data_IF_558650489353
#
_entry.id   IF_558650489353
#
_cell.length_a   1.000
_cell.length_b   1.000
_cell.length_c   1.000
_cell.angle_alpha   90.00
_cell.angle_beta   90.00
_cell.angle_gamma   90.00
#
_symmetry.space_group_name_H-M   'P 1'
#
loop_
_entity.id
_entity.type
_entity.pdbx_description
1 polymer ?
#
# COMPACT_ATOMS: atom_id res chain seq x y z
N UNK A 1 -2.51 -24.99 -18.09
CA UNK A 1 -1.99 -23.78 -17.63
C UNK A 1 -2.83 -23.57 -16.09
N UNK A 2 -3.00 -23.37 -14.95
CA UNK A 2 -3.68 -23.35 -14.05
C UNK A 2 -4.20 -21.80 -14.44
N UNK A 3 -5.35 -21.21 -14.08
CA UNK A 3 -5.77 -20.42 -14.43
C UNK A 3 -5.25 -19.15 -12.57
N UNK A 4 -5.22 -17.94 -13.14
CA UNK A 4 -4.71 -17.02 -11.85
C UNK A 4 -6.04 -16.49 -11.36
N UNK A 5 -6.04 -16.60 -9.83
CA UNK A 5 -6.64 -16.73 -9.19
C UNK A 5 -6.91 -15.52 -7.92
N UNK A 6 -7.85 -14.98 -7.57
CA UNK A 6 -7.76 -13.82 -6.68
C UNK A 6 -9.06 -13.99 -5.47
N UNK A 7 -8.77 -13.08 -4.63
CA UNK A 7 -9.30 -13.63 -3.71
C UNK A 7 -9.69 -11.84 -3.12
N UNK A 8 -11.53 -11.43 -3.27
CA UNK A 8 -11.60 -9.67 -2.66
C UNK A 8 -11.85 -10.18 -1.58
N UNK A 9 -11.91 -9.36 -0.68
CA UNK A 9 -11.94 -9.16 0.99
C UNK A 9 -12.13 -8.08 1.06
N UNK A 10 -13.89 -8.25 1.76
CA UNK A 10 -14.01 -6.93 3.24
C UNK A 10 -14.37 -7.17 4.27
N UNK A 11 -15.13 -6.00 5.55
CA UNK A 11 -15.41 -6.83 6.14
C UNK A 11 -16.70 -7.59 6.12
N UNK A 12 -18.19 -6.96 5.22
CA UNK A 12 -19.15 -7.41 5.86
C UNK A 12 -19.48 -8.85 3.92
N UNK A 13 -18.53 -9.02 3.14
CA UNK A 13 -18.12 -9.20 2.20
C UNK A 13 -20.29 -9.38 1.40
N UNK A 14 -20.49 -7.78 1.63
CA UNK A 14 -22.13 -7.19 1.46
C UNK A 14 -21.53 -6.48 0.10
N UNK A 15 -20.77 -5.11 0.32
CA UNK A 15 -20.82 -4.56 -1.09
C UNK A 15 -19.78 -4.53 -1.80
N UNK A 16 -18.61 -3.69 -1.31
CA UNK A 16 -17.06 -3.55 -1.72
C UNK A 16 -16.26 -4.77 -2.38
N UNK A 17 -16.30 -6.36 -1.81
CA UNK A 17 -15.38 -6.68 -2.23
C UNK A 17 -16.68 -8.00 -3.29
N UNK A 18 -18.09 -7.79 -3.13
CA UNK A 18 -18.82 -8.67 -4.14
C UNK A 18 -19.28 -7.81 -5.40
N UNK A 19 -18.74 -6.17 -5.39
CA UNK A 19 -18.47 -5.59 -6.65
C UNK A 19 -17.27 -5.50 -7.03
N UNK A 20 -16.36 -5.84 -6.13
CA UNK A 20 -15.07 -6.02 -7.29
C UNK A 20 -14.82 -7.29 -7.65
N UNK A 21 -15.85 -8.71 -7.07
CA UNK A 21 -15.86 -9.98 -7.46
C UNK A 21 -16.69 -10.08 -8.99
N UNK A 22 -17.69 -9.14 -9.08
CA UNK A 22 -18.90 -9.30 -9.95
C UNK A 22 -18.14 -8.36 -11.22
N UNK A 23 -17.48 -7.69 -11.03
CA UNK A 23 -16.79 -6.71 -11.90
C UNK A 23 -15.41 -7.55 -12.68
N UNK A 24 -14.44 -7.96 -11.90
CA UNK A 24 -13.56 -9.20 -12.14
C UNK A 24 -13.88 -10.07 -13.26
N UNK A 25 -15.42 -11.04 -12.65
CA UNK A 25 -16.35 -11.84 -13.84
C UNK A 25 -16.40 -11.25 -14.73
N UNK A 26 -17.12 -10.22 -15.25
CA UNK A 26 -17.19 -8.97 -16.51
C UNK A 26 -15.97 -8.89 -17.17
N UNK A 27 -15.22 -8.40 -16.66
CA UNK A 27 -13.97 -7.81 -17.16
C UNK A 27 -13.18 -9.08 -17.75
N UNK A 28 -12.30 -10.46 -16.71
CA UNK A 28 -11.73 -11.25 -17.01
C UNK A 28 -12.14 -12.55 -17.59
N UNK A 29 -13.53 -12.48 -17.53
CA UNK A 29 -14.38 -13.50 -17.88
C UNK A 29 -14.03 -15.04 -17.54
N UNK A 30 -13.58 -16.01 -17.74
CA UNK A 30 -13.60 -17.34 -17.71
C UNK A 30 -11.84 -17.93 -17.70
N UNK A 31 -10.81 -16.45 -17.73
CA UNK A 31 -9.46 -16.34 -17.40
C UNK A 31 -8.80 -16.51 -16.02
N UNK A 32 -9.68 -15.66 -15.11
CA UNK A 32 -9.56 -15.94 -13.70
C UNK A 32 -10.57 -16.32 -13.27
N UNK A 33 -9.96 -16.81 -12.00
CA UNK A 33 -11.12 -17.70 -10.69
C UNK A 33 -10.98 -16.73 -9.78
N UNK A 34 -11.92 -16.65 -9.59
CA UNK A 34 -12.78 -15.41 -9.07
C UNK A 34 -13.44 -15.72 -7.80
N UNK A 35 -13.20 -14.85 -6.79
CA UNK A 35 -13.40 -15.33 -5.14
C UNK A 35 -13.83 -14.22 -4.28
N UNK A 36 -14.72 -14.38 -2.93
CA UNK A 36 -14.84 -12.83 -2.25
C UNK A 36 -15.48 -13.21 -1.14
N UNK A 37 -14.82 -12.93 0.42
CA UNK A 37 -14.93 -13.10 1.33
C UNK A 37 -15.04 -11.81 2.00
N UNK A 38 -15.57 -12.15 3.34
CA UNK A 38 -15.09 -11.25 4.72
C UNK A 38 -14.65 -11.50 6.24
N UNK A 39 -13.82 -10.55 6.86
CA UNK A 39 -13.81 -11.13 8.22
C UNK A 39 -15.05 -10.73 9.04
N UNK A 40 -15.92 -10.09 8.61
CA UNK A 40 -17.20 -10.44 9.90
C UNK A 40 -18.50 -10.37 8.70
N UNK A 41 -18.89 -11.48 8.20
CA UNK A 41 -19.74 -11.56 7.14
C UNK A 41 -21.17 -10.77 7.49
N UNK A 42 -22.07 -10.17 6.37
CA UNK A 42 -22.95 -9.82 6.61
C UNK A 42 -24.22 -10.55 6.23
N UNK A 43 -25.35 -10.38 6.86
CA UNK A 43 -26.64 -11.32 6.53
C UNK A 43 -27.10 -11.68 5.28
N UNK A 44 -26.68 -10.61 3.84
CA UNK A 44 -27.16 -10.45 2.80
C UNK A 44 -26.09 -9.47 2.13
N UNK A 45 -26.25 -9.30 0.54
CA UNK A 45 -25.52 -8.00 -0.02
C UNK A 45 -26.38 -7.07 -0.19
N UNK A 46 -25.59 -6.15 0.01
CA UNK A 46 -26.03 -4.57 0.15
C UNK A 46 -26.75 -4.41 -1.24
N UNK A 47 -28.21 -4.08 -0.89
CA UNK A 47 -28.90 -3.90 -2.18
C UNK A 47 -28.53 -2.82 -3.11
N UNK A 48 -27.81 -1.69 -2.71
CA UNK A 48 -27.29 -0.02 -3.26
C UNK A 48 -26.36 -0.90 -4.46
N UNK A 49 -25.39 -1.46 -3.47
CA UNK A 49 -24.21 -2.35 -4.59
C UNK A 49 -25.08 -3.14 -5.28
N UNK A 50 -25.78 -3.95 -5.57
CA UNK A 50 -25.93 -4.74 -6.46
C UNK A 50 -26.97 -4.17 -7.77
N UNK A 51 -27.80 -3.08 -7.09
CA UNK A 51 -28.82 -2.06 -8.29
C UNK A 51 -27.42 -1.40 -8.91
N UNK A 52 -25.93 -0.69 -8.35
CA UNK A 52 -25.38 -0.44 -9.10
C UNK A 52 -24.26 -0.67 -9.86
N UNK A 53 -24.26 -2.18 -9.80
CA UNK A 53 -23.59 -3.24 -10.58
C UNK A 53 -24.95 -3.59 -11.96
N UNK A 54 -25.71 -3.52 -12.04
CA UNK A 54 -26.69 -3.98 -12.54
C UNK A 54 -26.67 -2.72 -13.50
N UNK A 55 -26.43 -1.46 -13.24
CA UNK A 55 -26.79 -0.58 -14.56
C UNK A 55 -25.27 -0.65 -14.93
N UNK A 56 -24.13 -1.56 -15.08
CA UNK A 56 -23.23 -2.30 -15.89
C UNK A 56 -23.65 -3.93 -16.26
N UNK A 57 -24.59 -4.50 -16.02
CA UNK A 57 -24.80 -5.58 -16.57
C UNK A 57 -24.41 -6.84 -15.93
N UNK A 58 -24.01 -6.20 -14.30
CA UNK A 58 -23.22 -6.84 -13.66
C UNK A 58 -24.35 -7.53 -12.50
N UNK A 59 -25.13 -8.89 -12.14
CA UNK A 59 -25.62 -8.88 -11.44
C UNK A 59 -25.19 -10.29 -9.97
N UNK A 60 -25.27 -9.66 -8.94
CA UNK A 60 -24.92 -10.10 -7.81
C UNK A 60 -25.99 -10.52 -6.27
N UNK A 61 -27.13 -10.33 -7.36
CA UNK A 61 -28.42 -10.53 -6.34
C UNK A 61 -28.50 -12.08 -5.41
N UNK A 62 -28.07 -12.77 -6.45
CA UNK A 62 -27.98 -14.38 -5.86
C UNK A 62 -26.54 -14.85 -5.29
N UNK A 63 -25.44 -13.72 -5.04
CA UNK A 63 -24.24 -14.23 -4.27
C UNK A 63 -24.95 -13.70 -2.59
N UNK A 64 -23.82 -14.40 -1.58
CA UNK A 64 -23.99 -14.22 -0.44
C UNK A 64 -22.54 -14.03 0.18
N UNK A 65 -22.88 -13.18 1.49
CA UNK A 65 -21.85 -13.27 2.12
C UNK A 65 -20.88 -14.29 2.61
N UNK A 66 -19.34 -14.75 2.94
CA UNK A 66 -19.41 -15.58 3.03
C UNK A 66 -17.66 -16.01 3.92
N UNK A 67 -17.73 -16.23 5.31
CA UNK A 67 -16.46 -15.92 5.81
C UNK A 67 -15.30 -16.14 5.11
N UNK A 68 -14.29 -15.56 5.11
CA UNK A 68 -12.92 -15.67 4.80
C UNK A 68 -12.48 -17.53 5.15
N UNK A 69 -11.92 -18.02 3.80
CA UNK A 69 -11.66 -19.66 4.01
C UNK A 69 -9.94 -19.81 4.26
N UNK A 70 -9.00 -19.82 5.15
CA UNK A 70 -7.84 -19.87 5.63
C UNK A 70 -7.02 -20.79 4.42
N UNK A 71 -7.75 -21.63 4.06
CA UNK A 71 -7.45 -22.57 2.84
C UNK A 71 -7.54 -22.25 1.32
N UNK A 72 -8.30 -21.10 1.33
CA UNK A 72 -8.67 -20.52 0.06
C UNK A 72 -7.22 -19.56 0.08
N UNK A 73 -7.05 -19.05 1.00
CA UNK A 73 -6.22 -17.58 1.17
C UNK A 73 -4.76 -18.34 0.89
N UNK A 74 -4.75 -19.38 1.02
CA UNK A 74 -3.46 -20.35 0.72
C UNK A 74 -3.10 -20.36 -0.41
N UNK A 75 -4.50 -20.75 -0.92
CA UNK A 75 -4.27 -21.34 -2.21
C UNK A 75 -4.49 -20.40 -3.46
N UNK A 76 -5.29 -19.16 -3.03
CA UNK A 76 -5.31 -18.09 -4.61
C UNK A 76 -3.48 -17.71 -4.74
N UNK A 77 -3.76 -16.83 -6.04
CA UNK A 77 -2.38 -15.91 -6.24
C UNK A 77 -2.07 -14.78 -5.79
N UNK A 78 -3.70 -14.30 -5.49
CA UNK A 78 -3.79 -12.91 -4.96
C UNK A 78 -4.77 -12.37 -3.83
N UNK A 79 -4.68 -12.06 -2.56
CA UNK A 79 -5.65 -11.75 -2.28
C UNK A 79 -5.98 -10.28 -1.79
N UNK A 80 -7.10 -9.45 -2.53
CA UNK A 80 -7.48 -7.68 -2.57
C UNK A 80 -8.49 -7.69 -1.32
N UNK A 81 -7.71 -6.93 -0.35
CA UNK A 81 -8.61 -6.14 0.57
C UNK A 81 -9.44 -5.30 0.38
N UNK A 82 -10.56 -4.70 0.32
CA UNK A 82 -11.32 -3.20 0.37
C UNK A 82 -11.44 -2.70 1.49
N UNK A 83 -10.86 -1.18 1.33
CA UNK A 83 -10.77 -0.32 2.69
C UNK A 83 -9.85 -0.99 3.65
N UNK A 84 -9.75 0.01 4.59
CA UNK A 84 -9.00 -0.33 6.00
C UNK A 84 -9.30 -0.81 6.73
N UNK A 85 -10.80 -1.25 7.40
CA UNK A 85 -11.25 -2.28 8.72
C UNK A 85 -11.02 -3.68 8.13
N UNK A 86 -10.89 -4.06 7.23
CA UNK A 86 -10.74 -5.76 7.07
C UNK A 86 -9.29 -5.86 7.32
N UNK A 87 -8.83 -6.78 7.64
CA UNK A 87 -7.55 -7.51 8.16
C UNK A 87 -7.70 -8.97 7.65
N UNK A 88 -6.56 -9.33 6.93
CA UNK A 88 -6.16 -10.71 6.28
C UNK A 88 -5.04 -10.99 7.08
N UNK A 89 -4.73 -12.31 7.81
CA UNK A 89 -3.11 -12.57 7.79
C UNK A 89 -2.71 -12.97 6.91
N UNK A 90 -1.59 -12.45 6.49
CA UNK A 90 -0.58 -12.86 5.59
C UNK A 90 -0.31 -14.28 5.35
N UNK A 91 -0.15 -14.75 4.71
CA UNK A 91 0.20 -16.32 4.50
C UNK A 91 1.30 -16.45 3.33
N UNK A 92 2.50 -17.15 3.45
CA UNK A 92 3.52 -17.18 2.84
C UNK A 92 3.33 -17.30 1.68
N UNK A 93 3.85 -16.79 0.53
CA UNK A 93 3.55 -17.14 -1.13
C UNK A 93 2.46 -17.19 -1.78
N UNK A 94 1.21 -16.59 -1.02
CA UNK A 94 0.31 -15.55 -1.70
C UNK A 94 0.82 -13.55 -1.41
N UNK A 95 0.29 -13.71 -2.82
CA UNK A 95 0.28 -11.92 -2.85
C UNK A 95 -0.80 -11.23 -1.79
N UNK A 96 -0.48 -10.16 -1.11
CA UNK A 96 -1.64 -9.39 -0.54
C UNK A 96 -1.35 -7.68 -0.90
N UNK A 97 -2.86 -7.17 -1.29
CA UNK A 97 -2.74 -5.78 -1.50
C UNK A 97 -4.17 -5.68 -1.10
N UNK A 98 -3.89 -4.24 -0.49
CA UNK A 98 -4.98 -3.13 0.02
C UNK A 98 -5.41 -2.40 -1.08
N UNK A 99 -6.79 -2.32 -0.96
CA UNK A 99 -7.51 -1.14 -1.74
C UNK A 99 -8.01 -0.19 -0.83
N UNK A 100 -7.30 1.14 -0.35
CA UNK A 100 -8.40 2.06 0.12
C UNK A 100 -9.12 2.61 -1.26
N UNK A 101 -10.32 2.22 -1.00
CA UNK A 101 -11.11 3.06 -1.99
C UNK A 101 -11.58 4.20 -1.26
N UNK A 102 -11.95 5.31 -2.37
CA UNK A 102 -12.25 6.29 -1.41
C UNK A 102 -13.74 6.30 -1.16
N UNK A 103 -13.89 6.91 0.40
CA UNK A 103 -15.51 7.07 0.82
C UNK A 103 -16.47 8.36 0.81
N UNK A 104 -16.70 8.16 -0.30
CA UNK A 104 -17.31 9.12 -0.48
C UNK A 104 -18.66 9.93 0.64
N UNK A 105 -19.05 9.28 1.55
CA UNK A 105 -19.98 9.92 2.56
C UNK A 105 -19.11 10.54 3.54
N UNK A 106 -17.65 10.52 3.57
CA UNK A 106 -16.97 11.26 4.12
C UNK A 106 -17.16 13.20 3.63
N UNK A 107 -17.73 12.88 2.69
CA UNK A 107 -17.97 14.22 1.50
C UNK A 107 -19.51 14.71 1.83
N UNK A 108 -20.34 13.55 3.04
CA UNK A 108 -21.71 13.80 2.06
C UNK A 108 -22.88 13.29 1.03
N UNK A 109 -21.71 12.40 0.32
CA UNK A 109 -22.30 11.43 -0.73
C UNK A 109 -22.92 10.27 -0.30
N UNK A 110 -23.60 10.00 -0.34
CA UNK A 110 -24.51 9.05 0.30
C UNK A 110 -25.57 8.23 -1.11
N UNK A 111 -26.04 7.00 -0.31
CA UNK A 111 -26.91 6.35 -1.41
C UNK A 111 -26.33 5.62 -2.49
N UNK A 112 -27.10 5.88 -3.49
CA UNK A 112 -26.86 5.27 -4.85
C UNK A 112 -25.54 5.79 -5.93
N UNK A 113 -25.33 7.12 -5.71
CA UNK A 113 -24.48 8.22 -6.10
C UNK A 113 -22.72 7.79 -5.58
N UNK A 114 -23.30 7.36 -3.93
CA UNK A 114 -21.82 6.74 -3.68
C UNK A 114 -21.64 5.68 -4.26
N UNK A 115 -22.49 4.92 -4.27
CA UNK A 115 -21.88 3.24 -5.02
C UNK A 115 -21.94 3.75 -6.23
N UNK A 116 -21.54 4.39 -7.14
CA UNK A 116 -21.53 4.51 -8.37
C UNK A 116 -19.86 4.92 -8.53
N UNK A 117 -19.45 6.11 -7.62
CA UNK A 117 -18.09 6.53 -7.60
C UNK A 117 -17.42 5.05 -6.67
N UNK A 118 -17.71 4.63 -5.72
CA UNK A 118 -17.22 3.21 -5.42
C UNK A 118 -16.96 1.93 -6.47
N UNK A 119 -18.04 2.16 -7.34
CA UNK A 119 -17.85 1.01 -8.57
C UNK A 119 -17.08 1.50 -9.24
N UNK A 120 -16.89 3.05 -9.66
CA UNK A 120 -15.98 3.23 -11.37
C UNK A 120 -14.56 3.57 -10.46
N UNK A 121 -14.04 3.60 -9.23
CA UNK A 121 -13.08 3.18 -8.50
C UNK A 121 -12.76 1.85 -8.74
N UNK A 122 -13.18 1.05 -7.72
CA UNK A 122 -13.42 -0.40 -8.47
C UNK A 122 -12.87 -0.99 -9.84
N UNK A 123 -13.80 -0.27 -10.62
CA UNK A 123 -13.56 -1.08 -11.52
C UNK A 123 -12.13 -0.52 -12.64
N UNK A 124 -11.96 0.75 -12.58
CA UNK A 124 -10.49 0.94 -13.00
C UNK A 124 -9.14 0.10 -11.94
N UNK A 125 -9.09 0.09 -10.77
CA UNK A 125 -8.24 -1.13 -10.13
C UNK A 125 -8.09 -2.61 -10.67
N UNK A 126 -9.88 -2.87 -10.91
CA UNK A 126 -10.08 -4.39 -11.49
C UNK A 126 -9.59 -4.44 -12.93
N UNK A 127 -9.41 -3.77 -13.74
CA UNK A 127 -9.09 -3.58 -14.81
C UNK A 127 -7.47 -3.71 -14.97
N UNK A 128 -6.78 -3.10 -14.00
CA UNK A 128 -5.41 -2.98 -14.49
C UNK A 128 -4.67 -4.45 -13.55
N UNK A 129 -5.60 -5.22 -12.76
CA UNK A 129 -5.30 -6.36 -12.25
C UNK A 129 -5.43 -7.54 -12.55
N UNK A 130 -6.76 -7.25 -13.65
CA UNK A 130 -6.81 -8.85 -14.74
C UNK A 130 -5.85 -8.47 -15.45
N UNK A 131 -5.22 -7.04 -16.15
CA UNK A 131 -4.23 -7.63 -17.03
C UNK A 131 -2.92 -7.68 -16.58
N UNK A 132 -2.70 -7.13 -15.28
CA UNK A 132 -2.02 -8.33 -14.17
C UNK A 132 -1.58 -9.12 -14.43
N UNK A 133 -2.70 -9.91 -14.10
CA UNK A 133 -3.06 -11.62 -14.18
C UNK A 133 -2.85 -12.35 -15.27
N UNK A 134 -3.38 -11.56 -16.59
CA UNK A 134 -3.25 -11.83 -17.94
C UNK A 134 -1.48 -12.10 -18.01
N UNK A 135 -0.87 -10.88 -18.13
CA UNK A 135 0.49 -10.95 -18.20
C UNK A 135 1.28 -11.97 -17.82
N UNK A 136 0.90 -11.66 -16.21
CA UNK A 136 1.96 -12.87 -15.26
C UNK A 136 1.58 -14.50 -15.58
N UNK A 137 2.33 -14.84 -16.85
CA UNK A 137 2.13 -16.59 -16.91
C UNK A 137 2.52 -17.26 -15.67
N UNK A 138 1.43 -18.43 -15.51
CA UNK A 138 0.91 -19.59 -14.71
C UNK A 138 2.19 -20.35 -14.39
N UNK A 139 3.44 -19.75 -14.35
CA UNK A 139 4.69 -21.03 -14.29
C UNK A 139 5.22 -20.58 -13.35
N UNK A 140 5.27 -19.83 -12.73
CA UNK A 140 5.50 -19.52 -10.80
C UNK A 140 4.82 -20.63 -10.01
N UNK A 141 4.96 -22.13 -10.15
CA UNK A 141 4.32 -23.13 -9.38
C UNK A 141 5.04 -23.07 -8.03
N UNK A 142 4.02 -22.92 -7.22
CA UNK A 142 4.40 -23.52 -5.57
C UNK A 142 5.65 -24.55 -5.59
N UNK A 143 6.48 -23.98 -5.50
CA UNK A 143 7.38 -25.35 -5.04
C UNK A 143 7.82 -24.91 -3.56
N UNK A 144 7.65 -25.31 -2.61
CA UNK A 144 8.23 -25.60 -1.71
C UNK A 144 9.51 -26.92 -1.86
N UNK A 145 10.34 -26.57 -0.68
CA UNK A 145 11.05 -25.20 -0.39
C UNK A 145 12.56 -25.17 -0.74
N UNK A 146 13.14 -24.24 -0.63
CA UNK A 146 14.32 -24.04 -0.98
C UNK A 146 14.88 -22.62 0.23
N UNK A 147 14.76 -23.37 1.37
CA UNK A 147 15.81 -22.04 2.08
C UNK A 147 17.42 -22.45 1.65
N UNK A 148 17.42 -21.54 0.76
CA UNK A 148 18.78 -21.19 0.44
C UNK A 148 18.91 -19.94 -0.42
N UNK A 149 17.86 -18.86 -1.11
CA UNK A 149 18.28 -18.09 -1.45
C UNK A 149 17.33 -16.67 -1.12
N UNK A 150 17.41 -15.94 -0.56
CA UNK A 150 16.71 -14.53 -0.35
C UNK A 150 17.31 -13.60 -1.30
N UNK A 151 17.36 -13.43 -2.98
CA UNK A 151 17.30 -12.34 -3.42
C UNK A 151 16.55 -11.50 -2.62
N UNK A 152 17.59 -10.44 -2.49
CA UNK A 152 17.55 -9.05 -1.99
C UNK A 152 16.01 -8.70 -3.04
N UNK A 153 14.94 -8.27 -2.93
CA UNK A 153 14.66 -7.71 -3.80
C UNK A 153 14.29 -6.13 -3.75
N UNK A 154 14.33 -5.67 -4.81
CA UNK A 154 14.87 -4.12 -5.07
C UNK A 154 13.22 -3.15 -4.99
N UNK A 155 12.99 -2.24 -3.88
CA UNK A 155 11.94 -1.50 -3.86
C UNK A 155 12.67 0.04 -4.54
N UNK A 156 11.64 0.38 -4.82
CA UNK A 156 11.36 1.39 -5.74
C UNK A 156 10.74 2.65 -5.19
N UNK A 157 10.65 3.92 -4.89
CA UNK A 157 9.29 4.64 -3.95
C UNK A 157 9.34 5.38 -5.25
N UNK A 158 8.73 6.14 -5.66
CA UNK A 158 8.28 7.37 -6.88
C UNK A 158 7.87 8.36 -5.91
N UNK A 159 7.82 9.26 -5.70
CA UNK A 159 7.22 10.41 -4.71
C UNK A 159 6.66 11.68 -6.07
N UNK A 160 6.00 12.72 -5.52
CA UNK A 160 5.46 13.78 -6.18
C UNK A 160 6.09 14.68 -6.66
N UNK A 161 6.25 15.53 -7.15
CA UNK A 161 6.78 16.54 -7.16
C UNK A 161 7.24 17.61 -5.77
N UNK A 162 7.85 17.09 -4.66
CA UNK A 162 8.06 17.66 -3.63
C UNK A 162 9.59 18.38 -3.52
N UNK A 163 9.30 19.70 -3.05
CA UNK A 163 10.26 21.07 -2.90
C UNK A 163 11.80 20.27 -2.85
N UNK A 164 11.94 19.47 -2.12
CA UNK A 164 13.68 18.59 -1.81
C UNK A 164 13.35 17.29 -1.85
N UNK A 165 14.39 16.65 -2.03
CA UNK A 165 14.35 15.10 -1.83
C UNK A 165 13.86 14.45 -1.11
N UNK A 166 13.66 15.19 0.45
CA UNK A 166 13.20 14.35 1.33
C UNK A 166 12.10 15.03 1.53
N UNK A 167 10.98 15.95 1.09
CA UNK A 167 10.05 16.81 0.27
C UNK A 167 9.58 17.33 2.71
N UNK A 168 10.84 17.61 3.73
CA UNK A 168 11.25 17.83 4.78
C UNK A 168 11.61 19.11 4.68
N UNK A 169 11.14 20.40 3.90
CA UNK A 169 11.62 21.48 4.09
C UNK A 169 10.60 22.77 4.49
N UNK A 170 10.92 23.35 5.13
CA UNK A 170 9.85 25.03 5.61
C UNK A 170 9.68 24.67 7.05
N UNK A 171 8.78 25.61 7.35
CA UNK A 171 8.11 25.83 8.70
C UNK A 171 7.51 25.14 9.22
N UNK A 172 6.22 24.50 7.89
CA UNK A 172 5.36 23.28 8.09
C UNK A 172 5.98 21.83 7.38
N UNK A 173 6.44 21.31 8.55
CA UNK A 173 7.22 19.87 7.85
C UNK A 173 6.02 18.85 7.93
N UNK A 174 5.80 17.70 6.82
CA UNK A 174 5.15 16.48 7.23
C UNK A 174 5.46 15.65 8.04
N UNK A 175 5.18 15.45 9.22
CA UNK A 175 5.33 14.26 9.66
C UNK A 175 5.58 12.98 8.92
N UNK A 176 5.09 12.82 7.97
CA UNK A 176 4.43 11.32 6.96
C UNK A 176 6.11 11.35 6.62
N UNK A 177 6.75 12.93 5.90
CA UNK A 177 7.38 12.58 4.89
C UNK A 177 9.15 12.04 6.28
N UNK A 178 8.97 12.92 7.38
CA UNK A 178 10.10 12.49 8.05
C UNK A 178 9.80 10.99 8.90
N UNK A 179 8.96 10.34 8.85
CA UNK A 179 8.69 9.10 9.40
C UNK A 179 8.97 7.98 8.39
N UNK A 180 8.69 7.96 7.18
CA UNK A 180 8.96 7.72 6.10
C UNK A 180 10.74 7.70 6.01
N UNK A 181 11.07 8.78 6.14
CA UNK A 181 12.54 8.83 5.67
C UNK A 181 13.39 8.12 6.72
N UNK A 182 12.90 8.45 8.20
CA UNK A 182 13.57 7.40 9.18
C UNK A 182 13.50 5.80 8.52
N UNK A 183 12.36 4.92 8.00
CA UNK A 183 12.12 4.24 7.84
C UNK A 183 12.73 3.38 6.66
N UNK A 184 12.99 4.50 5.89
CA UNK A 184 13.87 3.98 4.60
C UNK A 184 15.28 4.24 5.15
N UNK A 185 15.83 4.49 6.25
CA UNK A 185 17.31 4.81 6.34
C UNK A 185 17.24 3.64 7.30
N UNK A 186 16.49 2.95 7.97
CA UNK A 186 16.30 2.09 8.73
C UNK A 186 16.40 0.96 8.07
N UNK A 187 15.68 0.79 6.93
CA UNK A 187 15.73 -0.59 5.67
C UNK A 187 17.23 -1.01 5.33
N UNK A 188 17.75 0.20 4.63
CA UNK A 188 18.99 0.49 4.10
C UNK A 188 20.38 0.29 4.87
N UNK A 189 20.24 0.71 6.31
CA UNK A 189 21.19 0.27 7.42
C UNK A 189 21.16 -1.10 7.58
N UNK A 190 20.13 -1.63 7.04
CA UNK A 190 20.02 -3.15 7.53
C UNK A 190 20.23 -4.53 6.07
N UNK A 191 20.55 -3.38 5.26
CA UNK A 191 21.00 -4.06 3.82
C UNK A 191 19.34 -4.21 2.61
N UNK A 192 18.85 -3.40 2.96
CA UNK A 192 17.76 -3.87 2.25
C UNK A 192 17.81 -2.83 0.88
N UNK A 193 17.54 -3.01 -0.33
CA UNK A 193 17.50 -2.66 -1.49
C UNK A 193 16.25 -1.82 -1.82
N UNK A 194 16.37 -0.33 -1.61
CA UNK A 194 14.90 0.31 -1.37
C UNK A 194 15.95 2.01 -2.20
N UNK A 195 15.38 2.08 -2.86
CA UNK A 195 15.64 3.66 -3.45
C UNK A 195 14.43 4.22 -3.67
N UNK A 196 14.57 5.77 -3.38
CA UNK A 196 13.49 6.43 -3.54
C UNK A 196 13.89 8.01 -5.14
N UNK A 197 12.52 8.61 -5.25
CA UNK A 197 12.93 8.90 -6.58
C UNK A 197 11.95 9.78 -6.49
N UNK A 198 12.21 11.64 -6.65
CA UNK A 198 11.12 12.90 -6.39
C UNK A 198 11.05 12.92 -8.20
N UNK A 199 9.68 13.07 -8.53
CA UNK A 199 9.54 13.61 -9.35
C UNK A 199 9.77 14.89 -10.00
N UNK A 200 10.42 16.19 -8.91
CA UNK A 200 10.51 17.33 -9.41
C UNK A 200 12.34 17.29 -9.63
N UNK A 201 12.78 16.37 -9.10
CA UNK A 201 14.24 16.44 -9.15
C UNK A 201 14.95 15.50 -9.85
N UNK A 202 14.44 14.16 -10.10
CA UNK A 202 15.12 13.03 -10.95
C UNK A 202 13.87 12.42 -12.18
N UNK A 203 12.91 13.64 -12.57
CA UNK A 203 12.26 12.94 -13.99
C UNK A 203 12.73 11.74 -14.61
N UNK A 204 13.43 11.86 -15.42
CA UNK A 204 14.40 10.49 -15.84
C UNK A 204 13.93 9.62 -15.23
N UNK A 205 14.27 9.10 -13.91
CA UNK A 205 13.75 7.87 -13.68
C UNK A 205 12.34 7.47 -13.60
N UNK A 206 11.75 8.08 -13.85
CA UNK A 206 9.96 8.19 -14.36
C UNK A 206 9.90 7.51 -15.92
N UNK A 207 10.61 8.16 -16.30
CA UNK A 207 10.32 7.87 -17.84
C UNK A 207 10.92 6.49 -18.37
N UNK A 208 12.04 5.86 -17.56
CA UNK A 208 12.99 5.01 -17.83
C UNK A 208 11.56 3.63 -17.16
N UNK A 209 11.02 4.06 -16.64
CA UNK A 209 10.51 2.49 -15.92
C UNK A 209 8.92 2.95 -17.00
N UNK A 210 8.80 1.46 -17.51
CA UNK A 210 7.22 1.49 -17.92
C UNK A 210 6.32 1.72 -17.06
N UNK A 211 6.40 0.94 -16.27
CA UNK A 211 5.10 0.87 -15.13
C UNK A 211 5.47 1.98 -14.69
N UNK A 212 5.40 3.25 -14.13
CA UNK A 212 5.85 4.61 -13.89
C UNK A 212 5.04 4.98 -15.33
N UNK A 213 5.84 5.21 -16.10
CA UNK A 213 5.50 5.79 -17.24
C UNK A 213 3.76 5.48 -17.49
N UNK A 214 3.30 3.98 -17.48
CA UNK A 214 1.78 4.03 -17.92
C UNK A 214 1.05 3.89 -16.50
N UNK A 215 1.47 3.91 -15.32
CA UNK A 215 0.96 4.84 -13.98
C UNK A 215 0.41 5.96 -14.41
N UNK A 216 1.40 7.09 -14.60
CA UNK A 216 1.54 8.42 -14.46
C UNK A 216 0.32 8.70 -16.11
N UNK A 217 0.42 7.86 -17.09
CA UNK A 217 -0.58 8.27 -17.71
C UNK A 217 -2.15 7.99 -17.72
N UNK A 218 -2.17 7.37 -16.63
CA UNK A 218 -3.91 6.96 -16.56
C UNK A 218 -4.37 7.28 -15.14
N UNK A 219 -3.20 7.34 -13.80
CA UNK A 219 -3.61 7.85 -12.54
C UNK A 219 -3.05 9.21 -12.53
N UNK A 220 -2.01 9.96 -13.12
CA UNK A 220 -1.76 11.35 -13.25
C UNK A 220 -0.63 11.14 -12.22
N UNK A 221 0.13 12.46 -11.74
CA UNK A 221 1.14 12.62 -10.41
C UNK A 221 0.28 12.58 -9.08
N UNK A 222 -1.05 13.26 -9.42
CA UNK A 222 -1.84 13.16 -7.89
C UNK A 222 -2.03 11.57 -7.31
N UNK A 223 -2.20 10.47 -8.26
CA UNK A 223 -1.76 9.27 -7.59
C UNK A 223 -0.56 8.94 -6.90
N UNK A 224 0.81 9.59 -6.73
CA UNK A 224 1.82 9.05 -6.19
C UNK A 224 1.54 9.77 -4.95
N UNK A 225 2.33 9.62 -3.96
CA UNK A 225 3.86 8.06 -4.39
C UNK A 225 3.22 7.08 -4.62
N UNK A 226 4.14 6.16 -5.54
CA UNK A 226 3.76 5.01 -6.54
C UNK A 226 5.12 4.29 -5.83
N UNK A 227 5.10 3.05 -4.85
CA UNK A 227 5.90 1.80 -4.92
C UNK A 227 5.76 0.76 -5.74
N UNK A 228 7.18 0.59 -6.18
CA UNK A 228 7.66 -0.71 -6.83
C UNK A 228 8.50 -1.78 -6.54
N UNK A 229 8.03 -3.06 -6.33
CA UNK A 229 8.85 -4.14 -5.79
C UNK A 229 8.91 -5.04 -6.88
N UNK A 230 10.47 -4.97 -7.28
CA UNK A 230 11.06 -5.60 -8.43
C UNK A 230 10.25 -4.96 -9.56
N UNK A 231 9.99 -4.21 -9.86
CA UNK A 231 8.92 -3.59 -11.07
C UNK A 231 7.72 -3.43 -11.00
N UNK A 232 7.63 -4.06 -10.05
CA UNK A 232 5.67 -4.21 -10.11
C UNK A 232 5.09 -3.65 -9.03
N UNK A 233 4.17 -3.26 -9.38
CA UNK A 233 3.58 -1.45 -8.40
C UNK A 233 3.28 -2.70 -6.98
N UNK A 234 3.59 -2.17 -5.87
CA UNK A 234 3.11 -2.93 -4.64
C UNK A 234 2.24 -2.24 -3.93
N UNK A 235 2.03 -0.34 -4.36
CA UNK A 235 1.22 0.30 -3.30
C UNK A 235 1.72 1.78 -4.48
N UNK A 236 0.24 2.65 -3.68
CA UNK A 236 0.08 3.87 -4.81
C UNK A 236 -0.41 4.73 -3.49
N UNK A 237 -0.40 5.84 -3.77
CA UNK A 237 -0.98 6.95 -3.15
C UNK A 237 -0.82 7.26 -1.60
N UNK A 238 0.29 6.46 -1.18
CA UNK A 238 0.90 6.35 -0.07
C UNK A 238 2.14 6.16 0.37
N UNK A 239 2.91 6.89 1.60
CA UNK A 239 3.99 6.21 1.55
C UNK A 239 4.15 5.00 2.82
N UNK A 240 4.82 3.59 2.29
CA UNK A 240 4.69 2.69 3.18
C UNK A 240 5.66 2.81 4.45
N UNK A 241 5.31 2.35 5.21
CA UNK A 241 5.62 2.12 7.06
C UNK A 241 6.51 0.73 6.81
N UNK A 242 7.01 1.22 7.94
CA UNK A 242 9.14 0.44 8.25
C UNK A 242 8.39 -1.41 7.89
N UNK A 243 7.08 -2.03 8.29
CA UNK A 243 7.20 -2.87 8.47
C UNK A 243 6.72 -3.77 7.16
N UNK A 244 6.13 -3.20 5.86
CA UNK A 244 6.24 -2.93 4.51
C UNK A 244 7.10 -2.93 3.92
N UNK A 245 8.21 -1.90 4.19
CA UNK A 245 9.18 -1.61 3.61
C UNK A 245 10.53 -2.81 3.61
N UNK A 246 10.82 -3.59 4.89
CA UNK A 246 11.45 -4.55 5.40
C UNK A 246 10.82 -5.97 4.69
N UNK A 247 9.52 -6.24 4.94
CA UNK A 247 8.77 -7.16 4.64
C UNK A 247 9.41 -7.55 2.91
N UNK A 248 9.10 -6.28 2.15
CA UNK A 248 9.63 -6.12 0.30
C UNK A 248 11.26 -6.04 0.92
N UNK A 249 12.13 -5.39 1.19
CA UNK A 249 13.52 -5.77 0.88
C UNK A 249 13.71 -6.97 1.50
N UNK A 250 12.69 -7.92 2.02
CA UNK A 250 13.27 -9.37 2.49
C UNK A 250 14.63 -9.43 3.83
N UNK A 251 14.08 -7.75 4.78
CA UNK A 251 14.88 -8.20 5.94
C UNK A 251 13.63 -7.87 7.14
N UNK A 252 14.74 -8.69 8.52
CA UNK A 252 13.74 -8.94 9.21
C UNK A 252 13.55 -7.62 10.09
N UNK A 253 12.29 -7.53 10.34
CA UNK A 253 11.28 -6.06 10.52
C UNK A 253 11.58 -6.15 12.25
N UNK A 254 12.50 -7.05 13.04
CA UNK A 254 12.27 -6.85 14.88
C UNK A 254 12.99 -5.71 14.99
N UNK A 255 12.95 -4.56 15.11
CA UNK A 255 13.13 -3.48 15.86
C UNK A 255 12.04 -2.32 15.88
N UNK A 256 11.70 -1.62 17.08
CA UNK A 256 10.67 -0.66 17.47
C UNK A 256 10.31 0.12 16.36
N UNK A 257 9.11 0.53 15.85
CA UNK A 257 8.78 1.47 15.26
C UNK A 257 8.70 2.52 16.28
N UNK A 258 9.72 3.49 16.96
CA UNK A 258 9.59 4.95 17.13
C UNK A 258 10.59 5.78 17.26
N UNK A 259 10.78 7.05 17.19
CA UNK A 259 11.59 7.89 17.54
C UNK A 259 12.41 7.23 18.32
N UNK A 260 14.14 6.87 17.47
CA UNK A 260 14.79 7.26 18.54
C UNK A 260 15.19 8.01 18.88
N UNK A 261 14.53 7.94 20.48
CA UNK A 261 15.35 9.36 21.42
C UNK A 261 17.10 9.35 21.04
N UNK A 262 17.04 10.60 20.38
CA UNK A 262 19.12 10.69 20.94
C UNK A 262 18.84 10.64 22.46
N UNK A 263 19.44 9.80 23.12
CA UNK A 263 20.20 9.71 24.15
C UNK A 263 21.28 10.53 24.87
N UNK A 264 20.95 11.92 24.91
CA UNK A 264 21.11 12.84 25.65
C UNK A 264 21.33 12.60 26.88
N UNK A 265 22.16 11.41 27.38
CA UNK A 265 22.35 11.04 28.85
C UNK A 265 22.85 12.20 29.17
N UNK A 266 22.22 13.25 30.13
CA UNK A 266 21.83 14.07 31.34
C UNK A 266 23.03 13.46 32.02
N UNK A 267 24.25 13.57 31.81
CA UNK A 267 25.53 13.40 32.66
C UNK A 267 25.34 14.75 33.83
N UNK A 268 24.70 14.25 34.49
CA UNK A 268 24.38 14.96 35.49
C UNK A 268 25.86 14.85 36.51
N UNK A 269 27.42 15.22 35.82
CA UNK A 269 28.19 15.91 36.80
C UNK A 269 28.56 16.90 37.46
N UNK A 270 27.89 16.64 38.85
CA UNK A 270 28.46 17.71 39.58
C UNK A 270 29.98 18.09 39.55
N UNK A 271 30.42 19.18 39.10
CA UNK A 271 32.09 19.47 39.24
C UNK A 271 32.63 19.71 38.07
N UNK A 272 33.02 21.03 38.63
CA UNK A 272 33.86 21.61 37.27
C UNK A 272 33.98 22.51 36.72
N UNK A 273 34.06 23.81 37.32
CA UNK A 273 33.69 25.03 36.54
C UNK A 273 34.82 25.04 35.50
N UNK A 274 34.72 25.48 34.43
CA UNK A 274 35.62 26.60 33.12
C UNK A 274 35.40 27.65 32.78
N UNK A 275 35.05 28.55 33.72
CA UNK A 275 35.28 30.10 32.96
C UNK A 275 36.23 30.23 33.47
N UNK A 276 37.30 30.52 32.36
CA UNK A 276 38.51 31.31 32.46
C UNK A 276 37.92 32.77 32.19
N UNK A 277 38.60 33.68 33.16
CA UNK A 277 38.39 34.97 32.98
C UNK A 277 38.86 35.37 32.22
N UNK A 278 38.29 36.39 31.06
CA UNK A 278 39.20 37.53 31.12
C UNK A 278 38.00 38.91 31.19
N UNK A 279 38.28 39.45 32.25
CA UNK A 279 37.71 40.66 32.09
C UNK A 279 37.28 41.50 31.04
N UNK A 280 36.33 42.04 30.60
CA UNK A 280 35.76 43.82 30.96
C UNK A 280 34.49 43.70 30.74
N UNK A 281 33.94 45.19 31.47
CA UNK A 281 33.43 45.98 31.16
C UNK A 281 31.47 45.69 31.71
N UNK A 282 31.20 46.19 32.78
CA UNK A 282 30.03 46.75 32.90
C UNK A 282 28.52 46.70 32.02
N UNK A 283 27.26 46.76 32.03
CA UNK A 283 26.41 47.37 32.90
C UNK A 283 25.54 46.52 33.50
N UNK A 284 25.03 46.32 34.98
CA UNK A 284 23.42 45.62 35.32
C UNK A 284 22.18 46.06 34.22
N UNK A 285 21.43 45.49 34.06
CA UNK A 285 19.99 45.86 33.60
C UNK A 285 19.11 44.78 34.15
N UNK A 286 18.15 45.20 35.38
CA UNK A 286 17.18 45.07 35.68
C UNK A 286 16.02 44.05 34.80
#
# INVERSE_FOLDING_TARGET
MRKPSVLFVCVKNAGKSQMAAGLMRKIAGATVDVYSAGTKPGTGVNALSAECLLEVGVDITGEHPKPIDPELVGDVDIVVTLGNEAHVEPVQGTRFETWDTDEPSERGIDGIDRMRLIRDDITARVRVLAEQLRTASPAQTKTGPNQGDRSMSKVQVFEPALCCATGVCGEDVDQRLVRFSADLDYVRSRGGDVSRYNLASEPSAFAESDTVKAFLHVAGSDGLPLVLVDGVTAMTGRYPDRAQLATWAGIDASGPAGPTSLDITETTTAGGGCCSSDSSGATDCC
#
